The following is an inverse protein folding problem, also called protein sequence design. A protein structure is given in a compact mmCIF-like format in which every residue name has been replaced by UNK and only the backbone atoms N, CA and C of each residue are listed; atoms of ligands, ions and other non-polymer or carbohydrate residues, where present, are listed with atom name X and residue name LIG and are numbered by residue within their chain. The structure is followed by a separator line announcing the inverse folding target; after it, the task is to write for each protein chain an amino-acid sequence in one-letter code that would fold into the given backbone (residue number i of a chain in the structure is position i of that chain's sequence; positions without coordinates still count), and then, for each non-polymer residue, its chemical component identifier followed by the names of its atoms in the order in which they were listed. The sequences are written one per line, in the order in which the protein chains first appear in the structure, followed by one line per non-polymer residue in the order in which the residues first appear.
data_IF_096325120409
#
_entry.id   IF_096325120409
#
_cell.length_a   1.000
_cell.length_b   1.000
_cell.length_c   1.000
_cell.angle_alpha   90.00
_cell.angle_beta   90.00
_cell.angle_gamma   90.00
#
_symmetry.space_group_name_H-M   'P 1'
#
loop_
_entity.id
_entity.type
_entity.pdbx_description
1 polymer ?
#
# COMPACT_ATOMS: atom_id res chain seq x y z
N UNK A 1 -47.20 9.94 -8.42
CA UNK A 1 -45.76 10.60 -8.13
C UNK A 1 -44.59 10.16 -8.78
N UNK A 2 -44.17 10.56 -9.52
CA UNK A 2 -43.20 9.96 -10.53
C UNK A 2 -41.87 10.44 -10.14
N UNK A 3 -41.17 9.46 -9.51
CA UNK A 3 -39.70 9.44 -9.73
C UNK A 3 -38.99 8.63 -11.27
N UNK A 4 -39.07 9.44 -12.07
CA UNK A 4 -37.71 9.11 -13.10
C UNK A 4 -36.70 9.17 -12.88
N UNK A 5 -35.90 8.74 -13.60
CA UNK A 5 -33.90 9.12 -13.74
C UNK A 5 -33.54 7.78 -13.24
N UNK A 6 -33.36 6.90 -13.81
CA UNK A 6 -31.47 6.47 -14.03
C UNK A 6 -31.56 5.96 -15.71
N UNK A 7 -31.07 7.12 -16.12
CA UNK A 7 -30.89 7.34 -17.74
C UNK A 7 -29.59 6.17 -17.64
N UNK A 8 -29.05 4.74 -17.98
CA UNK A 8 -28.54 4.27 -19.19
C UNK A 8 -27.72 5.32 -19.77
N UNK A 9 -26.43 5.35 -18.93
CA UNK A 9 -25.09 5.04 -19.39
C UNK A 9 -24.71 3.91 -19.76
N UNK A 10 -25.73 3.54 -20.88
CA UNK A 10 -24.33 2.06 -21.68
C UNK A 10 -23.45 2.87 -22.52
N UNK A 11 -22.30 3.05 -21.91
CA UNK A 11 -21.17 3.62 -22.46
C UNK A 11 -20.73 2.62 -23.55
N UNK A 12 -21.15 2.76 -24.64
CA UNK A 12 -20.08 1.62 -25.84
C UNK A 12 -18.92 2.20 -25.88
N UNK A 13 -18.15 1.53 -24.79
CA UNK A 13 -16.63 0.84 -25.41
C UNK A 13 -16.91 0.12 -26.08
N UNK A 14 -16.43 -0.15 -27.70
CA UNK A 14 -16.39 -0.79 -28.39
C UNK A 14 -14.86 -1.46 -27.77
N UNK A 15 -14.80 -2.27 -26.74
CA UNK A 15 -13.85 -3.52 -26.21
C UNK A 15 -13.99 -4.18 -26.73
N UNK A 16 -12.91 -5.16 -27.69
CA UNK A 16 -12.92 -5.50 -28.16
C UNK A 16 -13.90 -6.94 -28.25
N UNK A 17 -14.67 -6.72 -28.58
CA UNK A 17 -15.61 -8.45 -28.57
C UNK A 17 -14.25 -9.38 -29.21
N UNK A 18 -14.11 -10.53 -28.80
CA UNK A 18 -13.75 -11.82 -29.39
C UNK A 18 -14.10 -12.03 -30.01
N UNK A 19 -13.55 -12.26 -31.50
CA UNK A 19 -13.80 -12.83 -32.42
C UNK A 19 -14.35 -14.21 -32.50
N UNK A 20 -14.17 -15.05 -31.40
CA UNK A 20 -14.63 -16.17 -30.87
C UNK A 20 -15.13 -15.71 -29.20
N UNK A 21 -16.66 -16.52 -29.88
CA UNK A 21 -17.54 -16.62 -28.31
C UNK A 21 -18.19 -17.68 -28.76
N UNK A 22 -18.36 -18.02 -27.61
CA UNK A 22 -18.96 -19.57 -27.03
C UNK A 22 -20.24 -19.51 -27.11
N UNK A 23 -20.75 -18.11 -26.90
CA UNK A 23 -22.30 -18.08 -27.49
C UNK A 23 -22.61 -17.14 -28.47
N UNK A 24 -23.34 -17.57 -28.77
CA UNK A 24 -23.97 -16.45 -30.69
C UNK A 24 -23.27 -16.93 -31.71
N UNK A 25 -23.30 -16.09 -32.96
CA UNK A 25 -23.11 -16.97 -34.26
C UNK A 25 -21.53 -16.62 -34.59
N UNK A 26 -20.86 -17.23 -35.20
CA UNK A 26 -19.67 -17.66 -35.39
C UNK A 26 -19.41 -16.47 -36.63
N UNK A 27 -17.78 -15.17 -36.20
CA UNK A 27 -17.53 -14.50 -37.19
C UNK A 27 -17.70 -15.16 -39.13
N UNK A 28 -18.59 -14.90 -39.75
CA UNK A 28 -18.13 -15.46 -41.13
C UNK A 28 -16.59 -14.80 -41.58
N UNK A 29 -16.60 -13.91 -41.88
CA UNK A 29 -14.88 -13.24 -41.94
C UNK A 29 -14.06 -14.15 -41.96
N UNK A 30 -14.20 -14.94 -39.99
CA UNK A 30 -12.86 -15.65 -39.68
C UNK A 30 -12.71 -17.37 -40.24
N UNK A 31 -14.37 -17.61 -40.23
CA UNK A 31 -14.88 -18.64 -41.27
C UNK A 31 -14.01 -18.74 -42.62
N UNK A 32 -14.80 -18.17 -43.12
CA UNK A 32 -14.01 -17.93 -44.57
C UNK A 32 -12.29 -18.01 -44.82
N UNK A 33 -11.63 -17.49 -43.86
CA UNK A 33 -9.78 -18.00 -44.30
C UNK A 33 -9.81 -19.40 -44.55
N UNK A 34 -10.84 -20.39 -44.27
CA UNK A 34 -10.66 -21.77 -44.42
C UNK A 34 -11.21 -22.39 -45.42
N UNK A 35 -12.52 -21.91 -45.44
CA UNK A 35 -13.60 -22.61 -46.32
C UNK A 35 -13.98 -21.98 -47.65
N UNK A 36 -14.59 -22.77 -48.07
CA UNK A 36 -15.29 -22.33 -49.52
C UNK A 36 -16.89 -21.42 -49.09
N UNK A 37 -16.61 -20.18 -49.53
CA UNK A 37 -17.91 -19.42 -49.90
C UNK A 37 -19.29 -20.10 -50.45
N UNK A 38 -19.21 -20.93 -50.99
CA UNK A 38 -20.74 -21.67 -51.41
C UNK A 38 -20.91 -22.95 -50.34
N UNK A 39 -20.17 -23.07 -49.82
CA UNK A 39 -20.83 -24.37 -48.72
C UNK A 39 -20.83 -23.70 -47.58
N UNK A 40 -20.54 -22.38 -47.33
CA UNK A 40 -21.00 -21.66 -46.06
C UNK A 40 -22.64 -20.82 -46.31
N UNK A 41 -23.10 -20.74 -47.33
CA UNK A 41 -24.09 -19.80 -47.86
C UNK A 41 -25.23 -20.93 -46.88
N UNK A 42 -25.29 -21.92 -46.83
CA UNK A 42 -26.22 -22.93 -45.96
C UNK A 42 -26.49 -23.07 -45.08
N UNK A 43 -25.36 -22.43 -44.05
CA UNK A 43 -24.85 -22.30 -42.71
C UNK A 43 -24.73 -20.90 -42.23
N UNK A 44 -25.49 -20.07 -42.98
CA UNK A 44 -25.44 -18.47 -42.38
C UNK A 44 -26.79 -18.26 -41.49
N UNK A 45 -26.86 -17.95 -40.71
CA UNK A 45 -27.85 -16.90 -39.68
C UNK A 45 -28.76 -15.98 -40.54
N UNK A 46 -29.41 -16.33 -40.87
CA UNK A 46 -30.54 -14.92 -41.41
C UNK A 46 -30.71 -13.76 -40.65
N UNK A 47 -30.54 -14.00 -39.47
CA UNK A 47 -30.95 -12.81 -38.24
C UNK A 47 -29.42 -12.00 -38.35
N UNK A 48 -28.47 -12.14 -38.47
CA UNK A 48 -27.23 -11.72 -38.16
C UNK A 48 -26.18 -11.65 -39.29
N UNK A 49 -26.42 -12.65 -40.21
CA UNK A 49 -25.30 -12.78 -41.47
C UNK A 49 -24.23 -13.22 -41.10
N UNK A 50 -23.99 -13.99 -39.92
CA UNK A 50 -22.73 -15.00 -39.34
C UNK A 50 -23.50 -16.33 -39.54
N UNK A 51 -22.02 -16.71 -39.41
CA UNK A 51 -22.16 -18.79 -39.13
C UNK A 51 -22.79 -19.57 -37.93
N UNK A 52 -23.94 -20.05 -38.36
CA UNK A 52 -25.46 -20.08 -37.26
C UNK A 52 -24.58 -21.01 -35.91
N UNK A 53 -24.46 -20.73 -35.13
CA UNK A 53 -23.85 -21.45 -34.25
C UNK A 53 -25.36 -22.11 -33.39
N UNK A 54 -25.03 -22.94 -32.60
CA UNK A 54 -26.65 -24.26 -32.40
C UNK A 54 -27.53 -24.21 -33.22
N UNK A 55 -27.05 -24.11 -34.48
CA UNK A 55 -28.11 -24.14 -35.78
C UNK A 55 -29.69 -24.63 -34.88
N UNK A 56 -30.57 -23.80 -35.71
CA UNK A 56 -32.73 -24.30 -35.91
C UNK A 56 -32.63 -24.06 -37.13
N UNK A 57 -33.60 -25.06 -37.21
CA UNK A 57 -34.21 -24.94 -38.76
C UNK A 57 -35.56 -24.35 -38.66
N UNK A 58 -35.68 -23.35 -39.23
CA UNK A 58 -37.54 -22.98 -38.98
C UNK A 58 -38.29 -23.80 -40.12
N UNK A 59 -39.08 -24.01 -39.24
CA UNK A 59 -40.14 -24.87 -40.02
C UNK A 59 -41.38 -24.31 -39.42
N UNK A 60 -42.06 -23.42 -40.58
CA UNK A 60 -43.43 -23.07 -40.52
C UNK A 60 -44.25 -23.32 -41.72
N UNK A 61 -45.50 -23.72 -42.01
CA UNK A 61 -46.52 -23.76 -43.08
C UNK A 61 -46.61 -23.00 -43.92
N UNK A 62 -46.37 -21.52 -43.67
CA UNK A 62 -46.03 -20.46 -44.46
C UNK A 62 -44.68 -20.61 -45.44
N UNK A 63 -43.56 -21.16 -44.84
CA UNK A 63 -42.41 -21.35 -45.45
C UNK A 63 -42.04 -22.98 -45.89
N UNK A 64 -43.25 -23.99 -45.93
CA UNK A 64 -42.70 -25.35 -46.60
C UNK A 64 -42.36 -25.11 -47.14
N UNK A 65 -43.17 -24.45 -48.12
CA UNK A 65 -42.67 -24.74 -50.13
C UNK A 65 -41.76 -24.01 -50.33
N UNK A 66 -41.14 -23.03 -49.75
CA UNK A 66 -39.53 -22.46 -50.27
C UNK A 66 -38.62 -23.43 -50.12
N UNK A 67 -37.91 -23.07 -51.24
CA UNK A 67 -36.81 -24.12 -52.10
C UNK A 67 -35.64 -24.04 -50.57
N UNK A 68 -35.82 -22.84 -49.97
CA UNK A 68 -34.10 -22.02 -49.15
C UNK A 68 -35.32 -22.48 -47.94
N UNK A 69 -33.86 -23.31 -47.17
CA UNK A 69 -34.03 -23.53 -46.08
C UNK A 69 -33.24 -22.28 -44.73
N UNK A 70 -34.66 -22.40 -44.23
CA UNK A 70 -33.88 -20.51 -43.37
C UNK A 70 -33.53 -21.08 -41.98
N UNK A 71 -31.85 -21.13 -41.78
CA UNK A 71 -31.30 -21.38 -40.53
C UNK A 71 -30.94 -19.98 -39.64
N UNK A 72 -30.81 -20.55 -38.54
CA UNK A 72 -30.91 -19.00 -37.22
C UNK A 72 -29.98 -19.51 -36.42
N UNK A 73 -29.30 -19.43 -35.74
CA UNK A 73 -28.65 -19.36 -34.11
C UNK A 73 -29.18 -19.34 -33.50
N UNK A 74 -29.65 -20.24 -32.53
CA UNK A 74 -29.96 -20.13 -30.90
C UNK A 74 -30.23 -19.01 -30.33
N UNK A 75 -29.20 -18.62 -29.96
CA UNK A 75 -29.47 -17.05 -29.31
C UNK A 75 -29.74 -16.10 -30.17
N UNK A 76 -29.38 -15.98 -30.95
CA UNK A 76 -30.31 -14.83 -32.05
C UNK A 76 -31.49 -15.29 -32.01
N UNK A 77 -31.87 -16.39 -32.08
CA UNK A 77 -33.74 -16.25 -32.43
C UNK A 77 -33.70 -16.40 -30.95
N UNK A 78 -33.37 -16.35 -29.87
CA UNK A 78 -34.29 -16.38 -28.41
C UNK A 78 -34.26 -14.61 -28.22
N UNK A 79 -33.31 -14.04 -28.93
CA UNK A 79 -33.08 -12.54 -28.32
C UNK A 79 -33.99 -12.17 -29.24
N UNK A 80 -34.64 -12.17 -30.58
CA UNK A 80 -35.24 -11.88 -31.68
C UNK A 80 -36.81 -11.94 -31.25
N UNK A 81 -36.59 -13.06 -30.65
CA UNK A 81 -38.43 -13.24 -30.02
C UNK A 81 -38.80 -12.71 -28.81
N UNK A 82 -37.99 -12.39 -27.76
CA UNK A 82 -37.97 -11.64 -26.72
C UNK A 82 -38.58 -10.30 -26.82
N UNK A 83 -38.31 -9.75 -28.09
CA UNK A 83 -38.14 -8.09 -28.66
C UNK A 83 -39.17 -8.47 -29.37
N UNK A 84 -39.59 -9.11 -30.11
CA UNK A 84 -40.58 -9.15 -31.16
C UNK A 84 -42.02 -9.93 -31.03
N UNK A 85 -42.24 -10.37 -30.09
CA UNK A 85 -43.65 -11.26 -29.07
C UNK A 85 -43.55 -12.36 -29.34
N UNK A 86 -42.62 -12.71 -29.97
CA UNK A 86 -42.44 -14.31 -30.65
C UNK A 86 -42.79 -14.94 -31.55
N UNK A 87 -43.20 -13.15 -32.52
CA UNK A 87 -43.08 -13.52 -34.30
C UNK A 87 -42.18 -14.40 -34.88
N UNK A 88 -42.63 -14.59 -36.31
CA UNK A 88 -41.71 -15.19 -37.07
C UNK A 88 -40.35 -14.37 -37.34
N UNK A 89 -39.26 -14.37 -38.09
CA UNK A 89 -38.17 -13.87 -37.91
C UNK A 89 -38.62 -13.00 -39.40
N UNK A 90 -39.24 -14.45 -40.24
CA UNK A 90 -38.95 -13.97 -41.81
C UNK A 90 -40.14 -13.34 -42.70
N UNK A 91 -41.77 -13.74 -41.70
CA UNK A 91 -42.61 -13.51 -42.16
C UNK A 91 -43.70 -12.86 -40.89
N UNK A 92 -43.16 -12.69 -40.00
CA UNK A 92 -44.06 -11.93 -38.64
C UNK A 92 -45.42 -12.32 -38.31
N UNK A 93 -45.58 -13.55 -38.63
CA UNK A 93 -46.61 -14.58 -38.55
C UNK A 93 -46.45 -14.93 -37.13
N UNK A 94 -47.53 -15.56 -36.11
CA UNK A 94 -47.83 -16.16 -35.01
C UNK A 94 -47.25 -17.67 -35.56
N UNK A 95 -47.33 -18.60 -34.03
CA UNK A 95 -47.28 -19.69 -34.37
C UNK A 95 -45.80 -20.80 -35.29
N UNK A 96 -44.61 -19.99 -35.52
CA UNK A 96 -43.51 -20.71 -35.94
C UNK A 96 -43.06 -21.77 -35.01
N UNK A 97 -42.62 -22.83 -35.66
CA UNK A 97 -41.80 -24.15 -34.71
C UNK A 97 -40.11 -23.84 -35.40
N UNK A 98 -39.54 -24.93 -34.71
CA UNK A 98 -38.24 -24.45 -34.73
C UNK A 98 -37.36 -25.85 -34.70
N UNK A 99 -36.87 -26.59 -35.20
CA UNK A 99 -36.13 -27.67 -35.29
C UNK A 99 -34.51 -27.51 -34.81
N UNK A 100 -33.77 -28.48 -33.94
CA UNK A 100 -32.63 -28.67 -34.24
C UNK A 100 -32.38 -29.82 -34.71
N UNK A 101 -31.77 -29.20 -35.68
CA UNK A 101 -30.85 -30.26 -37.23
C UNK A 101 -29.61 -30.37 -36.62
N UNK A 102 -29.13 -31.83 -36.05
CA UNK A 102 -28.15 -32.34 -35.81
C UNK A 102 -27.22 -31.98 -36.68
N UNK A 103 -28.05 -32.17 -38.07
CA UNK A 103 -27.02 -32.82 -39.30
C UNK A 103 -25.81 -31.13 -39.79
N UNK A 104 -27.11 -30.11 -39.68
CA UNK A 104 -26.32 -28.77 -39.74
C UNK A 104 -25.53 -28.35 -38.51
N UNK A 105 -26.07 -28.63 -37.60
CA UNK A 105 -24.86 -28.54 -36.11
C UNK A 105 -23.73 -29.04 -36.30
N UNK A 106 -23.53 -30.21 -36.80
CA UNK A 106 -22.54 -30.83 -36.59
C UNK A 106 -21.49 -30.25 -37.89
N UNK A 107 -22.17 -30.43 -39.04
CA UNK A 107 -21.29 -29.26 -40.61
C UNK A 107 -20.95 -27.95 -39.97
N UNK A 108 -21.58 -27.46 -39.16
CA UNK A 108 -20.78 -26.20 -38.02
C UNK A 108 -19.39 -26.50 -37.38
N UNK A 109 -19.87 -27.59 -36.79
CA UNK A 109 -19.52 -27.92 -35.48
C UNK A 109 -17.45 -28.54 -36.25
N UNK A 110 -17.92 -29.06 -37.65
CA UNK A 110 -16.46 -29.73 -38.56
C UNK A 110 -15.90 -28.48 -39.41
N UNK A 111 -16.57 -27.45 -39.68
CA UNK A 111 -15.86 -26.54 -40.16
C UNK A 111 -14.20 -26.16 -39.62
N UNK A 112 -13.39 -25.99 -40.75
CA UNK A 112 -12.14 -25.66 -40.87
C UNK A 112 -12.22 -24.24 -40.17
N UNK A 113 -10.58 -23.71 -39.24
CA UNK A 113 -10.28 -22.68 -38.31
C UNK A 113 -9.21 -22.54 -38.14
N UNK A 114 -8.73 -21.05 -38.16
CA UNK A 114 -7.66 -20.78 -37.39
C UNK A 114 -7.76 -20.33 -35.99
N UNK A 115 -6.86 -20.74 -35.25
CA UNK A 115 -7.19 -19.77 -33.64
C UNK A 115 -8.01 -18.35 -33.83
N UNK A 116 -8.66 -18.03 -33.20
CA UNK A 116 -9.54 -16.93 -33.15
C UNK A 116 -8.44 -15.80 -32.66
N UNK A 117 -8.09 -15.60 -31.47
CA UNK A 117 -6.65 -15.24 -31.10
C UNK A 117 -5.66 -14.74 -32.31
N UNK A 118 -5.09 -15.37 -32.92
CA UNK A 118 -4.86 -15.63 -34.31
C UNK A 118 -5.60 -14.15 -35.31
N UNK A 119 -6.96 -14.38 -35.55
CA UNK A 119 -7.68 -13.61 -36.48
C UNK A 119 -7.21 -12.25 -35.75
N UNK A 120 -8.05 -12.21 -34.89
CA UNK A 120 -7.99 -10.90 -33.85
C UNK A 120 -6.51 -9.83 -34.32
N UNK A 121 -5.56 -10.78 -34.23
CA UNK A 121 -4.31 -10.14 -34.13
C UNK A 121 -3.81 -9.94 -35.31
N UNK A 122 -4.17 -10.80 -36.22
CA UNK A 122 -4.06 -9.89 -37.92
C UNK A 122 -4.72 -8.84 -37.86
N UNK A 123 -5.91 -9.01 -37.57
CA UNK A 123 -6.78 -7.94 -38.28
C UNK A 123 -6.95 -6.62 -37.32
N UNK A 124 -6.06 -6.08 -36.49
CA UNK A 124 -5.42 -5.54 -35.47
C UNK A 124 -4.12 -4.37 -36.87
N UNK A 125 -3.23 -5.48 -36.96
CA UNK A 125 -1.99 -5.12 -37.69
C UNK A 125 -2.39 -4.78 -38.99
N UNK A 126 -3.39 -5.26 -40.02
CA UNK A 126 -4.05 -4.70 -41.12
C UNK A 126 -4.35 -3.09 -41.12
N UNK A 127 -5.16 -3.25 -40.07
CA UNK A 127 -5.85 -1.94 -39.40
C UNK A 127 -5.01 -0.34 -39.13
N UNK A 128 -3.09 -0.75 -38.65
CA UNK A 128 -2.36 0.15 -38.18
C UNK A 128 -1.91 0.37 -39.45
N UNK A 129 -1.48 -0.16 -40.76
CA UNK A 129 -0.64 -0.02 -41.77
C UNK A 129 -1.00 0.85 -42.75
N UNK A 130 -2.43 1.76 -42.96
CA UNK A 130 -2.03 2.93 -43.58
C UNK A 130 -2.14 4.26 -43.73
N UNK A 131 -1.29 4.66 -42.43
CA UNK A 131 -1.76 6.03 -42.34
C UNK A 131 0.04 6.46 -41.35
N UNK A 132 0.86 5.68 -41.87
CA UNK A 132 2.89 6.47 -41.86
C UNK A 132 2.82 6.84 -43.10
N UNK A 133 2.88 7.66 -44.28
CA UNK A 133 3.87 8.31 -45.17
C UNK A 133 4.74 8.65 -44.28
N UNK A 134 6.00 8.21 -44.98
CA UNK A 134 7.40 9.12 -44.26
C UNK A 134 7.75 9.64 -43.15
N UNK A 135 8.28 9.31 -42.30
CA UNK A 135 9.31 9.65 -41.74
C UNK A 135 10.52 8.79 -41.26
N UNK A 136 11.66 9.09 -41.70
CA UNK A 136 13.32 8.21 -41.10
C UNK A 136 13.20 8.30 -39.81
N UNK A 137 13.98 7.19 -39.25
CA UNK A 137 14.89 7.30 -38.21
C UNK A 137 14.41 7.26 -36.89
N UNK A 138 14.09 5.96 -36.11
CA UNK A 138 14.24 5.43 -34.72
C UNK A 138 13.61 4.42 -35.25
N UNK A 139 14.84 2.96 -35.12
CA UNK A 139 15.11 1.89 -34.72
C UNK A 139 15.05 2.11 -33.18
N UNK A 140 13.85 1.70 -32.69
CA UNK A 140 13.84 0.68 -31.34
C UNK A 140 12.49 0.08 -31.94
N UNK A 141 12.30 -1.24 -33.25
CA UNK A 141 11.32 -1.87 -33.21
C UNK A 141 11.07 -2.62 -32.13
N UNK A 142 10.06 -2.48 -31.65
CA UNK A 142 9.62 -3.83 -30.40
C UNK A 142 9.81 -5.17 -31.07
N UNK A 143 11.07 -5.88 -30.71
CA UNK A 143 11.51 -7.31 -30.76
C UNK A 143 10.05 -8.07 -30.31
N UNK A 144 8.68 -8.01 -30.87
CA UNK A 144 7.68 -9.03 -30.36
C UNK A 144 7.39 -9.35 -31.72
N UNK A 145 8.01 -9.04 -33.00
CA UNK A 145 7.45 -9.46 -34.17
C UNK A 145 7.64 -11.33 -34.44
N UNK A 146 8.33 -12.66 -33.31
CA UNK A 146 9.15 -13.54 -33.90
C UNK A 146 8.49 -14.38 -33.05
N UNK A 147 7.89 -14.45 -32.03
CA UNK A 147 7.95 -15.60 -31.20
C UNK A 147 6.67 -16.19 -30.82
N UNK A 148 5.68 -15.30 -30.40
CA UNK A 148 3.99 -15.63 -30.46
C UNK A 148 3.35 -15.97 -31.32
N UNK A 149 3.33 -16.66 -32.09
CA UNK A 149 2.47 -16.91 -33.39
C UNK A 149 1.20 -18.05 -33.44
N UNK A 150 0.54 -18.49 -32.85
CA UNK A 150 -0.50 -19.62 -33.06
C UNK A 150 -0.41 -20.36 -34.58
N UNK A 151 -0.16 -21.54 -34.42
CA UNK A 151 -0.36 -21.77 -35.88
C UNK A 151 -1.50 -23.10 -35.85
N UNK A 152 -2.51 -23.08 -35.21
CA UNK A 152 -3.99 -24.05 -34.73
C UNK A 152 -4.66 -23.45 -35.82
N UNK A 153 -4.78 -24.70 -36.71
CA UNK A 153 -5.50 -25.01 -37.69
C UNK A 153 -6.59 -25.88 -37.31
N UNK A 154 -8.08 -26.19 -37.11
CA UNK A 154 -8.64 -27.09 -36.81
C UNK A 154 -9.88 -27.15 -36.65
N UNK A 155 -11.03 -27.56 -36.10
CA UNK A 155 -12.21 -27.46 -36.26
C UNK A 155 -13.20 -26.75 -35.34
N UNK A 156 -14.21 -26.19 -35.77
CA UNK A 156 -14.56 -25.17 -34.24
C UNK A 156 -14.92 -26.12 -33.30
N UNK A 157 -15.05 -27.14 -33.10
CA UNK A 157 -15.77 -27.64 -31.80
C UNK A 157 -14.05 -28.33 -31.55
N UNK A 158 -13.08 -28.28 -31.82
CA UNK A 158 -11.98 -28.90 -30.96
C UNK A 158 -11.30 -26.68 -30.64
N UNK A 159 -12.11 -25.99 -30.85
CA UNK A 159 -11.24 -24.47 -30.36
C UNK A 159 -11.40 -24.15 -29.20
N UNK A 160 -12.05 -24.79 -28.07
CA UNK A 160 -12.70 -24.55 -26.90
C UNK A 160 -11.35 -25.02 -26.17
N UNK A 161 -10.88 -26.69 -26.27
CA UNK A 161 -9.90 -27.01 -25.78
C UNK A 161 -7.93 -26.25 -26.01
N UNK A 162 -8.37 -26.34 -27.68
CA UNK A 162 -7.18 -25.38 -27.75
C UNK A 162 -6.78 -24.06 -27.14
N UNK A 163 -7.97 -23.44 -26.89
CA UNK A 163 -7.74 -21.80 -25.92
C UNK A 163 -7.76 -22.13 -24.85
N UNK A 164 -8.09 -23.32 -24.00
CA UNK A 164 -8.05 -23.35 -22.99
C UNK A 164 -6.51 -24.07 -22.52
N UNK A 165 -6.00 -25.04 -23.28
CA UNK A 165 -4.74 -25.82 -23.11
C UNK A 165 -3.59 -25.77 -24.00
N UNK A 166 -3.78 -24.84 -25.08
CA UNK A 166 -2.41 -25.06 -26.03
C UNK A 166 -2.02 -23.60 -26.61
N UNK A 167 -3.08 -23.03 -26.75
CA UNK A 167 -3.13 -21.49 -27.22
C UNK A 167 -1.99 -20.69 -26.63
N UNK A 168 -0.55 -20.59 -27.24
CA UNK A 168 -0.16 -19.92 -26.80
C UNK A 168 -0.32 -18.19 -26.59
N UNK A 169 -1.23 -17.80 -27.72
CA UNK A 169 -1.23 -16.52 -27.50
C UNK A 169 -2.52 -16.38 -26.23
N UNK A 170 -2.10 -15.47 -25.66
CA UNK A 170 -2.64 -15.36 -24.51
C UNK A 170 -3.92 -14.29 -24.53
N UNK A 171 -4.77 -14.34 -24.19
CA UNK A 171 -6.44 -13.59 -24.20
C UNK A 171 -6.13 -12.42 -23.74
N UNK A 172 -6.74 -11.35 -23.98
CA UNK A 172 -7.26 -10.37 -23.43
C UNK A 172 -7.16 -9.93 -22.14
N UNK A 173 -8.42 -11.10 -22.05
CA UNK A 173 -8.98 -11.25 -20.57
C UNK A 173 -7.92 -11.62 -19.08
N UNK A 174 -6.82 -12.67 -20.00
CA UNK A 174 -6.15 -13.19 -19.80
C UNK A 174 -4.93 -12.03 -18.79
N UNK A 175 -4.60 -11.06 -20.14
CA UNK A 175 -3.61 -10.11 -19.79
C UNK A 175 -4.35 -8.73 -18.61
N UNK A 176 -5.77 -8.85 -19.10
CA UNK A 176 -6.67 -7.70 -17.64
C UNK A 176 -5.77 -8.20 -16.64
N UNK A 177 -6.54 -9.46 -16.50
CA UNK A 177 -6.58 -10.51 -14.99
C UNK A 177 -4.88 -10.29 -14.49
N UNK A 178 -4.37 -10.51 -15.47
CA UNK A 178 -2.60 -10.44 -14.79
C UNK A 178 -2.29 -9.20 -14.86
N UNK A 179 -2.42 -7.94 -15.06
CA UNK A 179 -2.50 -6.37 -15.21
C UNK A 179 -3.68 -6.01 -13.59
N UNK A 180 -4.23 -6.89 -13.36
CA UNK A 180 -5.61 -6.35 -12.04
C UNK A 180 -4.89 -7.44 -11.15
N UNK A 181 -3.93 -8.35 -10.81
CA UNK A 181 -3.22 -9.18 -10.03
C UNK A 181 -1.62 -8.04 -9.61
N UNK A 182 -1.22 -7.78 -10.58
CA UNK A 182 0.13 -6.80 -10.96
C UNK A 182 -0.36 -5.70 -10.17
N UNK A 183 -1.44 -4.79 -10.36
CA UNK A 183 -1.69 -3.64 -9.78
C UNK A 183 -1.95 -4.01 -8.01
N UNK A 184 -2.64 -5.40 -7.33
CA UNK A 184 -3.11 -5.73 -6.50
C UNK A 184 -1.82 -5.84 -5.32
N UNK A 185 -0.91 -5.90 -6.12
CA UNK A 185 0.60 -6.59 -5.29
C UNK A 185 1.74 -5.23 -5.43
N UNK A 186 1.42 -4.50 -6.03
CA UNK A 186 1.62 -3.25 -6.34
C UNK A 186 1.66 -2.01 -4.91
N UNK A 187 0.36 -2.29 -4.84
CA UNK A 187 -0.78 -1.97 -3.61
C UNK A 187 -0.08 -2.36 -2.28
N UNK A 188 -0.34 -3.77 -2.16
CA UNK A 188 0.53 -4.00 -0.77
C UNK A 188 1.90 -3.91 -1.05
N UNK A 189 2.39 -3.91 -1.44
CA UNK A 189 3.71 -3.36 -1.60
C UNK A 189 4.01 -2.07 -0.76
N UNK A 190 3.52 -0.64 -1.44
CA UNK A 190 3.19 0.42 -1.21
C UNK A 190 2.84 0.80 0.43
N UNK A 191 1.93 -0.61 0.75
CA UNK A 191 1.49 -0.23 2.39
C UNK A 191 2.36 -1.15 3.26
N UNK A 192 3.37 -2.09 2.72
CA UNK A 192 4.62 -2.58 3.77
C UNK A 192 5.44 -1.76 3.85
N UNK A 193 5.58 -0.93 2.57
CA UNK A 193 7.24 0.45 3.36
C UNK A 193 6.39 1.39 3.55
N UNK A 194 5.31 1.63 3.43
CA UNK A 194 4.90 2.81 4.47
C UNK A 194 4.57 2.36 5.83
N UNK A 195 3.96 0.68 6.12
CA UNK A 195 4.76 0.82 7.64
C UNK A 195 6.09 0.83 8.10
N UNK A 196 7.39 -0.25 7.44
CA UNK A 196 8.20 -0.13 7.39
C UNK A 196 8.68 1.25 8.02
N UNK A 197 8.52 2.10 7.15
CA UNK A 197 8.68 3.54 7.59
C UNK A 197 8.56 4.43 8.74
N UNK A 198 7.23 4.01 9.22
CA UNK A 198 6.89 3.96 10.73
C UNK A 198 7.51 3.58 11.65
N UNK A 199 7.73 2.32 11.60
CA UNK A 199 8.63 1.55 12.52
C UNK A 199 10.15 2.33 12.18
N UNK A 200 10.91 2.24 11.45
CA UNK A 200 11.88 2.95 11.70
C UNK A 200 12.09 4.39 12.57
N UNK A 201 10.81 5.43 11.61
CA UNK A 201 10.79 6.37 12.71
C UNK A 201 10.92 6.53 13.76
N UNK A 202 10.04 5.34 14.55
CA UNK A 202 9.62 5.05 16.12
C UNK A 202 10.68 4.43 16.79
N UNK A 203 11.56 3.43 15.73
CA UNK A 203 13.00 3.12 15.98
C UNK A 203 13.84 4.62 16.84
N UNK A 204 13.74 4.88 15.91
CA UNK A 204 15.07 6.25 16.25
C UNK A 204 14.20 7.36 17.21
N UNK A 205 12.78 7.73 17.44
CA UNK A 205 12.58 8.36 18.55
C UNK A 205 12.67 7.78 19.75
N UNK A 206 12.80 6.69 20.15
CA UNK A 206 12.65 5.65 21.16
C UNK A 206 14.44 5.58 21.45
N UNK A 207 15.26 5.81 20.59
CA UNK A 207 16.94 6.03 20.49
C UNK A 207 16.90 7.53 21.25
N UNK A 208 16.75 8.75 20.53
CA UNK A 208 16.79 9.53 20.88
C UNK A 208 16.19 9.70 22.79
N UNK A 209 15.04 9.36 22.54
CA UNK A 209 14.87 8.94 23.84
C UNK A 209 15.21 8.90 25.50
N UNK A 210 16.11 7.05 24.64
CA UNK A 210 16.95 6.49 25.47
C UNK A 210 18.25 7.66 25.77
N UNK A 211 19.13 8.09 24.64
CA UNK A 211 19.97 8.89 25.30
C UNK A 211 20.14 9.97 25.69
N UNK A 212 18.50 10.81 25.83
CA UNK A 212 17.90 11.90 26.70
C UNK A 212 18.06 11.37 28.17
N UNK A 213 17.33 9.82 28.46
CA UNK A 213 17.20 10.18 30.05
C UNK A 213 18.95 9.41 30.08
N UNK A 214 19.30 8.88 29.17
CA UNK A 214 21.39 8.95 30.04
C UNK A 214 21.41 9.84 30.56
N UNK A 215 21.58 10.95 29.86
CA UNK A 215 22.04 12.37 29.69
C UNK A 215 21.46 12.89 30.73
N UNK A 216 20.12 12.72 31.21
CA UNK A 216 19.43 13.44 32.72
C UNK A 216 20.39 12.60 33.81
N UNK A 217 20.40 11.41 33.97
CA UNK A 217 20.80 10.25 35.07
C UNK A 217 22.35 10.88 35.35
N UNK A 218 22.97 11.35 34.20
CA UNK A 218 24.72 11.98 34.31
C UNK A 218 24.09 13.17 34.70
N UNK A 219 23.63 13.91 34.04
CA UNK A 219 23.39 15.16 35.20
C UNK A 219 23.23 15.11 36.57
N UNK A 220 22.08 14.26 36.84
CA UNK A 220 21.61 14.07 38.30
C UNK A 220 22.60 13.53 39.53
N UNK A 221 23.47 13.08 38.85
CA UNK A 221 24.67 12.10 39.44
C UNK A 221 25.54 13.38 40.00
N UNK A 222 25.84 14.39 39.03
CA UNK A 222 26.67 15.21 38.78
C UNK A 222 26.25 16.02 39.95
N UNK A 223 24.50 16.43 40.07
CA UNK A 223 23.52 17.63 41.23
C UNK A 223 23.98 16.55 42.67
N UNK A 224 24.43 15.54 42.17
CA UNK A 224 24.30 14.81 43.81
C UNK A 224 25.74 15.15 44.10
N UNK A 225 26.70 14.97 43.39
CA UNK A 225 28.03 15.19 43.72
C UNK A 225 28.42 16.52 44.30
N UNK A 226 27.89 17.78 43.21
CA UNK A 226 27.72 19.23 44.14
C UNK A 226 27.60 19.30 45.21
N UNK A 227 26.05 18.53 45.48
CA UNK A 227 25.56 19.10 46.46
C UNK A 227 26.16 18.23 47.82
N UNK A 228 26.86 17.67 47.49
CA UNK A 228 27.58 16.87 48.69
C UNK A 228 28.64 17.87 48.81
N UNK A 229 29.82 18.19 47.83
CA UNK A 229 31.15 18.90 47.94
C UNK A 229 30.36 20.26 49.13
N UNK A 230 29.07 21.07 48.60
CA UNK A 230 29.20 21.73 49.11
C UNK A 230 28.76 22.06 50.81
N UNK A 231 28.10 20.75 50.72
CA UNK A 231 27.81 20.73 52.34
C UNK A 231 29.10 20.31 53.37
N UNK A 232 30.04 19.43 52.49
CA UNK A 232 31.67 19.80 52.98
C UNK A 232 31.99 21.17 53.43
N UNK A 233 31.79 21.81 52.43
CA UNK A 233 32.30 23.43 52.37
C UNK A 233 31.83 24.39 53.27
N UNK A 234 30.37 24.04 53.42
CA UNK A 234 29.88 24.72 54.77
C UNK A 234 30.20 24.25 55.87
N UNK A 235 30.48 23.07 56.09
CA UNK A 235 30.99 21.89 57.29
C UNK A 235 32.80 22.98 57.62
N UNK A 236 33.05 22.99 56.57
CA UNK A 236 34.64 23.30 57.04
C UNK A 236 34.47 24.72 56.99
N UNK A 237 33.30 25.66 56.25
CA UNK A 237 33.59 27.11 56.73
C UNK A 237 32.81 27.49 58.64
N UNK A 238 32.03 26.75 58.82
CA UNK A 238 31.14 26.69 60.36
C UNK A 238 32.74 26.55 61.20
N UNK A 239 33.24 25.06 60.92
CA UNK A 239 34.62 24.81 61.66
C UNK A 239 35.92 26.01 61.85
N UNK A 240 35.72 26.85 61.02
CA UNK A 240 36.84 27.87 60.59
C UNK A 240 36.36 28.93 61.26
N UNK A 241 35.16 29.05 61.42
CA UNK A 241 34.36 30.19 62.48
C UNK A 241 34.37 30.28 63.69
N UNK A 242 34.34 28.93 64.41
CA UNK A 242 34.00 28.19 65.65
C UNK A 242 35.77 28.51 65.68
N UNK A 243 36.34 27.86 65.50
CA UNK A 243 38.09 28.17 65.36
C UNK A 243 38.43 29.69 65.49
N UNK A 244 37.70 30.71 64.83
CA UNK A 244 38.44 31.89 64.92
C UNK A 244 37.74 32.02 66.57
N UNK A 245 36.47 32.23 66.87
CA UNK A 245 35.87 32.26 67.66
C UNK A 245 36.23 32.14 69.37
N UNK A 246 36.98 30.88 69.43
CA UNK A 246 37.46 29.69 70.41
C UNK A 246 39.30 30.76 70.53
N UNK A 247 39.55 30.79 69.87
CA UNK A 247 41.19 31.98 69.77
C UNK A 247 40.65 33.13 70.11
N UNK A 248 39.64 33.64 70.07
CA UNK A 248 39.26 35.28 70.57
C UNK A 248 38.61 34.98 72.19
N UNK A 249 38.13 34.52 72.29
CA UNK A 249 37.76 34.02 74.08
C UNK A 249 38.73 32.95 74.85
N UNK A 250 39.84 32.75 74.12
CA UNK A 250 40.84 32.37 74.89
C UNK A 250 41.92 33.64 75.12
N UNK A 251 42.35 34.66 74.24
CA UNK A 251 42.73 36.10 74.62
C UNK A 251 42.51 36.49 75.69
N UNK A 252 40.75 36.52 75.48
CA UNK A 252 40.12 37.67 76.69
C UNK A 252 40.54 37.03 77.78
N UNK A 253 40.38 35.52 77.87
CA UNK A 253 40.26 34.66 79.35
C UNK A 253 41.49 34.97 79.93
N UNK A 254 43.08 34.66 79.16
CA UNK A 254 44.58 35.31 79.13
C UNK A 254 44.43 36.55 79.57
N UNK A 255 43.81 37.85 78.98
CA UNK A 255 43.67 38.75 79.69
C UNK A 255 43.17 39.28 80.94
N UNK A 256 42.26 38.26 81.02
CA UNK A 256 41.11 38.48 82.36
C UNK A 256 42.46 38.12 83.36
N UNK A 257 43.04 37.05 83.74
CA UNK A 257 43.80 36.11 84.52
C UNK A 257 44.95 37.34 84.47
N UNK A 258 45.65 37.73 83.81
CA UNK A 258 46.48 38.91 83.50
C UNK A 258 46.53 39.83 84.33
N UNK A 259 45.13 40.68 84.19
CA UNK A 259 44.35 41.27 85.08
C UNK A 259 44.27 41.42 86.52
N UNK A 260 43.59 40.01 86.78
CA UNK A 260 43.46 39.19 88.33
C UNK A 260 44.93 39.51 88.73
N UNK A 261 45.80 38.73 87.79
CA UNK A 261 46.93 38.52 88.64
C UNK A 261 47.55 39.75 89.17
N UNK A 262 48.10 40.83 88.19
CA UNK A 262 48.29 42.40 88.55
C UNK A 262 47.33 42.80 89.44
N UNK A 263 46.35 42.65 89.99
CA UNK A 263 45.44 43.51 91.22
C UNK A 263 45.91 42.30 91.97
N UNK A 264 46.10 41.01 92.50
CA UNK A 264 46.43 40.73 93.31
C UNK A 264 48.05 40.78 93.67
N UNK A 265 48.84 41.24 92.79
CA UNK A 265 50.35 41.63 92.76
C UNK A 265 49.99 42.97 93.37
N UNK A 266 49.26 43.66 93.07
CA UNK A 266 49.03 45.22 93.38
C UNK A 266 48.46 44.82 95.11
N UNK A 267 47.87 43.70 95.46
CA UNK A 267 47.24 43.80 96.88
C UNK A 267 48.22 43.63 97.50
N UNK A 268 49.40 43.09 97.38
CA UNK A 268 50.45 42.04 98.02
C UNK A 268 51.43 43.48 98.43
N UNK A 269 51.27 43.89 97.06
CA UNK A 269 52.81 45.26 97.40
C UNK A 269 51.72 46.05 98.61
N UNK A 270 50.92 46.60 98.18
CA UNK A 270 50.28 47.01 99.52
C UNK A 270 50.16 46.48 101.03
N UNK A 271 49.99 45.13 101.16
CA UNK A 271 49.80 44.51 102.00
C UNK A 271 50.97 44.76 102.78
N UNK A 272 52.63 44.48 101.85
CA UNK A 272 53.65 44.54 102.35
C UNK A 272 54.14 45.81 102.72
N UNK A 273 53.74 47.14 102.26
CA UNK A 273 53.73 48.47 103.04
C UNK A 273 53.34 48.47 104.14
N UNK A 274 51.93 48.22 104.22
CA UNK A 274 51.66 47.94 105.64
C UNK A 274 51.71 47.59 106.67
N UNK A 275 52.38 46.01 106.79
CA UNK A 275 53.18 45.44 107.47
C UNK A 275 54.65 45.93 107.72
N UNK A 276 55.13 46.81 106.99
CA UNK A 276 56.47 47.54 107.12
C UNK A 276 56.03 48.67 108.26
N UNK A 277 55.06 49.44 107.62
CA UNK A 277 54.10 50.43 108.88
C UNK A 277 54.22 50.03 110.33
N UNK A 278 53.62 48.56 109.98
CA UNK A 278 53.26 48.30 111.70
C UNK A 278 54.34 47.60 112.26
N UNK A 279 55.17 47.00 111.52
CA UNK A 279 56.91 47.24 112.25
C UNK A 279 57.33 48.49 112.69
N UNK A 280 57.45 49.19 111.47
CA UNK A 280 57.38 50.77 112.30
C UNK A 280 57.26 51.22 113.38
N UNK A 281 55.48 51.26 113.41
CA UNK A 281 54.98 52.12 114.79
C UNK A 281 55.06 51.12 115.93
N UNK A 282 55.70 49.54 115.29
CA UNK A 282 56.08 48.40 116.76
C UNK A 282 57.29 49.45 117.33
N UNK A 283 57.96 48.88 116.84
CA UNK A 283 59.53 49.23 117.14
C UNK A 283 59.66 50.68 118.00
N UNK A 284 58.67 51.84 117.11
CA UNK A 284 58.69 53.03 117.81
C UNK A 284 58.21 53.07 119.49
N UNK A 285 56.77 52.30 119.58
CA UNK A 285 56.52 52.31 120.59
C UNK A 285 57.20 51.17 121.68
N UNK A 286 57.63 50.46 121.30
CA UNK A 286 58.87 49.56 122.36
C UNK A 286 60.10 50.70 122.87
N UNK A 287 60.28 51.58 121.97
CA UNK A 287 61.35 52.68 122.11
C UNK A 287 60.93 53.51 123.37
N UNK A 288 59.91 53.45 123.83
CA UNK A 288 59.27 54.32 124.97
C UNK A 288 58.69 53.88 125.71
N UNK A 289 58.92 52.70 126.41
CA UNK A 289 58.50 51.81 127.43
C UNK A 289 60.15 51.12 127.77
#
# INVERSE_FOLDING_TARGET
MLNLDDEREKKNLENGKETFSTSGCYNKNWVLLTNEQQKLNALICCLCNQIANNALELQCDEHENSEQVYLVGEECLQGYLNQNSGKCPIGQHDHCEFSKNKSLRQQVLDLLVICPRQYDLRKKQSNQGTNTGEKEGHENESNWNSTSQCNYKGKIKEIIDHLDKSCELISIQQIISLVKELKLQTEKLKENDNEKGKQIQQLNVQQQINELKNNIRQSDQTIIQFKQQFEELCKHNEIKQLKLENKKLKSEKESKQNEEILKINSDNTNLRQQQVCFLFLFLFHKKKN
#
